data_IF_426659316835
#
_entry.id   IF_426659316835
#
_cell.length_a   1.000
_cell.length_b   1.000
_cell.length_c   1.000
_cell.angle_alpha   90.00
_cell.angle_beta   90.00
_cell.angle_gamma   90.00
#
_symmetry.space_group_name_H-M   'P 1'
#
loop_
_entity.id
_entity.type
_entity.pdbx_description
1 polymer ?
#
# COMPACT_ATOMS: atom_id res chain seq x y z
N UNK A 1 -21.55 11.71 1.81
CA UNK A 1 -19.80 12.35 2.16
C UNK A 1 -19.27 12.58 1.03
N UNK A 2 -18.36 13.64 0.92
CA UNK A 2 -17.64 13.59 -0.28
C UNK A 2 -15.88 13.12 -0.14
N UNK A 3 -15.80 12.85 -1.09
CA UNK A 3 -14.09 11.98 -1.15
C UNK A 3 -13.06 12.98 -0.55
N UNK A 4 -13.09 14.23 -0.50
CA UNK A 4 -11.82 15.30 -0.13
C UNK A 4 -12.55 16.14 1.30
N UNK A 5 -13.38 16.37 2.10
CA UNK A 5 -12.79 17.42 3.25
C UNK A 5 -14.20 18.03 2.57
N UNK A 6 -15.42 17.46 1.99
CA UNK A 6 -16.54 18.24 1.86
C UNK A 6 -16.07 18.72 0.21
N UNK A 7 -15.09 18.41 0.15
CA UNK A 7 -15.24 19.80 -1.61
C UNK A 7 -15.94 18.75 -2.80
N UNK A 8 -15.90 19.37 -3.50
CA UNK A 8 -16.70 18.90 -5.24
C UNK A 8 -14.82 18.83 -5.93
N UNK A 9 -14.95 17.60 -6.70
CA UNK A 9 -14.19 16.76 -7.53
C UNK A 9 -14.07 18.12 -8.91
N UNK A 10 -15.42 18.09 -9.17
CA UNK A 10 -15.82 18.61 -10.40
C UNK A 10 -14.66 19.98 -10.71
N UNK A 11 -14.55 20.74 -9.26
CA UNK A 11 -14.06 21.96 -9.35
C UNK A 11 -12.78 22.28 -9.64
N UNK A 12 -12.02 20.98 -9.21
CA UNK A 12 -10.75 20.91 -9.39
C UNK A 12 -9.77 21.08 -10.75
N UNK A 13 -9.12 21.72 -10.40
CA UNK A 13 -7.99 21.91 -12.07
C UNK A 13 -7.37 20.77 -11.89
N UNK A 14 -7.83 19.87 -13.22
CA UNK A 14 -6.37 19.07 -13.32
C UNK A 14 -5.11 19.38 -14.07
N UNK A 15 -4.77 20.66 -14.28
CA UNK A 15 -3.44 21.67 -14.46
C UNK A 15 -2.98 21.87 -13.35
N UNK A 16 -3.40 22.15 -12.27
CA UNK A 16 -2.67 22.89 -10.84
C UNK A 16 -1.92 22.06 -10.28
N UNK A 17 -1.18 22.22 -10.56
CA UNK A 17 0.21 21.02 -9.34
C UNK A 17 -0.39 21.39 -7.25
N UNK A 18 -1.02 22.34 -7.23
CA UNK A 18 -1.32 22.43 -5.93
C UNK A 18 -2.62 21.51 -5.63
N UNK A 19 -3.44 21.75 -6.47
CA UNK A 19 -5.07 20.96 -6.40
C UNK A 19 -4.60 19.84 -6.52
N UNK A 20 -3.75 18.96 -7.42
CA UNK A 20 -3.35 17.86 -7.40
C UNK A 20 -2.22 17.18 -6.87
N UNK A 21 -1.01 18.23 -6.04
CA UNK A 21 -0.54 18.08 -4.78
C UNK A 21 -1.58 17.63 -3.76
N UNK A 22 -2.91 18.38 -3.38
CA UNK A 22 -3.42 17.90 -2.05
C UNK A 22 -4.65 16.41 -2.33
N UNK A 23 -4.64 16.12 -3.61
CA UNK A 23 -5.57 14.92 -4.22
C UNK A 23 -4.51 13.75 -3.48
N UNK A 24 -3.43 14.17 -4.35
CA UNK A 24 -2.30 13.00 -3.69
C UNK A 24 -1.91 12.88 -2.16
N UNK A 25 -1.42 13.77 -1.23
CA UNK A 25 -1.75 14.16 -0.12
C UNK A 25 -3.14 13.32 0.75
N UNK A 26 -4.27 13.31 0.21
CA UNK A 26 -5.42 12.58 0.42
C UNK A 26 -5.32 11.02 0.46
N UNK A 27 -4.11 10.70 -0.64
CA UNK A 27 -4.31 9.27 -1.05
C UNK A 27 -4.47 8.99 -2.21
N UNK A 28 -5.14 10.24 -3.22
CA UNK A 28 -5.82 10.07 -4.92
C UNK A 28 -4.19 10.04 -5.63
N UNK A 29 -3.45 8.61 -5.81
CA UNK A 29 -2.31 8.92 -6.46
C UNK A 29 -2.88 8.74 -7.99
N UNK A 30 -2.22 9.60 -8.71
CA UNK A 30 -2.28 8.98 -10.34
C UNK A 30 -1.80 7.91 -10.82
N UNK A 31 -2.43 7.20 -11.71
CA UNK A 31 -2.29 5.64 -12.23
C UNK A 31 -0.78 6.21 -12.73
N UNK A 32 0.10 5.29 -13.38
CA UNK A 32 1.42 5.34 -14.43
C UNK A 32 0.61 5.82 -15.91
N UNK A 33 0.61 6.77 -16.53
CA UNK A 33 0.61 6.90 -17.79
C UNK A 33 -1.25 7.52 -17.95
N UNK A 34 -1.37 7.87 -16.66
CA UNK A 34 -3.20 8.29 -16.40
C UNK A 34 -2.76 9.75 -16.49
N UNK A 35 -3.81 10.37 -17.74
CA UNK A 35 -3.71 11.30 -18.25
C UNK A 35 -4.87 12.41 -16.76
N UNK A 36 -4.88 13.71 -17.20
CA UNK A 36 -5.07 14.35 -16.50
C UNK A 36 -7.07 14.23 -16.41
N UNK A 37 -7.82 14.07 -17.42
CA UNK A 37 -9.10 13.88 -17.72
C UNK A 37 -9.59 12.19 -17.32
N UNK A 38 -8.68 11.76 -17.29
CA UNK A 38 -8.63 10.08 -17.12
C UNK A 38 -8.23 10.64 -15.23
N UNK A 39 -7.96 10.34 -14.92
CA UNK A 39 -7.51 11.01 -13.12
C UNK A 39 -8.81 11.47 -12.96
N UNK A 40 -9.29 12.67 -13.49
CA UNK A 40 -10.37 13.46 -12.80
C UNK A 40 -11.80 11.97 -12.82
N UNK A 41 -11.46 11.58 -13.90
CA UNK A 41 -12.90 10.51 -14.70
C UNK A 41 -13.23 9.29 -13.23
N UNK A 42 -12.12 9.03 -13.03
CA UNK A 42 -11.74 7.86 -11.96
C UNK A 42 -12.29 8.44 -10.86
N UNK A 43 -11.73 9.77 -10.43
CA UNK A 43 -11.79 10.49 -8.89
C UNK A 43 -13.80 10.64 -8.96
N UNK A 44 -14.68 10.79 -10.15
CA UNK A 44 -15.94 11.62 -10.16
C UNK A 44 -16.77 9.81 -10.17
N UNK A 45 -16.17 8.99 -11.01
CA UNK A 45 -16.95 7.38 -10.38
C UNK A 45 -16.89 7.12 -9.55
N UNK A 46 -15.69 7.22 -8.50
CA UNK A 46 -15.55 6.85 -7.35
C UNK A 46 -15.97 7.44 -6.26
N UNK A 47 -16.48 8.65 -6.40
CA UNK A 47 -17.30 9.68 -5.07
C UNK A 47 -18.61 9.35 -5.70
N UNK A 48 -19.34 9.22 -6.69
CA UNK A 48 -20.37 8.56 -6.99
C UNK A 48 -20.86 7.59 -6.66
N UNK A 49 -19.69 6.05 -6.21
CA UNK A 49 -19.85 5.30 -6.15
C UNK A 49 -20.07 5.28 -4.15
N UNK A 50 -19.26 6.22 -3.45
CA UNK A 50 -19.32 6.23 -2.16
C UNK A 50 -20.38 7.14 -1.98
N UNK A 51 -20.91 7.87 -2.66
CA UNK A 51 -22.32 8.58 -2.30
C UNK A 51 -23.10 7.65 -2.21
N UNK A 52 -23.35 6.55 -3.28
CA UNK A 52 -24.45 5.46 -3.65
C UNK A 52 -24.20 4.82 -2.11
N UNK A 53 -22.98 4.15 -1.85
CA UNK A 53 -23.06 3.54 -0.40
C UNK A 53 -23.52 4.17 0.81
N UNK A 54 -22.85 5.33 0.91
CA UNK A 54 -23.57 6.23 1.88
C UNK A 54 -25.17 6.33 2.36
N UNK A 55 -25.46 6.33 0.98
CA UNK A 55 -27.25 6.75 0.69
C UNK A 55 -28.08 5.45 1.17
N UNK A 56 -27.12 4.22 0.90
CA UNK A 56 -28.18 2.61 0.92
C UNK A 56 -27.64 2.54 3.02
N UNK A 57 -26.51 3.09 3.50
CA UNK A 57 -26.33 2.79 4.86
C UNK A 57 -27.42 3.63 6.03
N UNK A 58 -27.28 4.80 4.83
CA UNK A 58 -28.48 5.82 5.58
C UNK A 58 -29.80 5.50 5.59
N UNK A 59 -30.60 4.83 4.52
CA UNK A 59 -31.92 4.63 3.86
C UNK A 59 -32.14 3.17 5.00
N UNK A 60 -31.51 2.63 4.67
CA UNK A 60 -31.66 0.78 4.99
C UNK A 60 -30.63 0.33 6.51
N UNK A 61 -29.85 1.52 6.99
CA UNK A 61 -28.91 0.80 7.80
C UNK A 61 -27.95 -0.38 7.47
N UNK A 62 -27.80 -1.01 6.46
CA UNK A 62 -27.29 -1.67 5.93
C UNK A 62 -26.83 -1.81 4.52
N UNK A 63 -25.48 -2.27 4.08
CA UNK A 63 -24.85 -1.94 2.47
C UNK A 63 -24.56 -3.67 2.43
N UNK A 64 -24.61 -4.29 1.76
CA UNK A 64 -24.43 -5.44 0.90
C UNK A 64 -23.48 -5.68 -0.08
N UNK A 65 -22.39 -6.09 0.32
CA UNK A 65 -21.51 -5.96 -0.49
C UNK A 65 -21.26 -7.50 -1.45
N UNK A 66 -21.62 -7.64 -2.14
CA UNK A 66 -21.45 -8.43 -3.69
C UNK A 66 -22.51 -9.35 -2.89
N UNK A 67 -23.48 -9.44 -2.39
CA UNK A 67 -24.45 -10.53 -2.08
C UNK A 67 -23.97 -11.59 -0.76
N UNK A 68 -22.83 -11.29 -0.12
CA UNK A 68 -21.83 -12.01 0.64
C UNK A 68 -21.53 -11.55 2.27
N UNK A 69 -21.42 -10.19 1.83
CA UNK A 69 -21.16 -9.76 3.20
C UNK A 69 -21.79 -8.75 3.64
N UNK A 70 -23.22 -8.55 4.53
CA UNK A 70 -23.96 -7.29 5.13
C UNK A 70 -23.01 -6.31 5.97
N UNK A 71 -22.69 -5.32 5.28
CA UNK A 71 -21.76 -4.07 6.37
C UNK A 71 -23.39 -3.31 6.97
N UNK A 72 -23.24 -3.23 8.31
CA UNK A 72 -23.70 -2.90 9.05
C UNK A 72 -23.36 -1.35 9.28
N UNK A 73 -24.08 -0.22 9.27
CA UNK A 73 -23.89 1.03 9.89
C UNK A 73 -23.61 1.55 11.52
N UNK A 74 -24.13 0.93 11.94
CA UNK A 74 -23.21 0.42 13.46
C UNK A 74 -21.64 -0.23 13.54
N UNK A 75 -21.40 -0.62 12.63
CA UNK A 75 -20.23 -1.24 12.57
C UNK A 75 -19.38 -0.57 12.05
N UNK A 76 -19.38 0.81 11.39
CA UNK A 76 -18.56 1.44 11.12
C UNK A 76 -17.56 2.16 11.80
N UNK A 77 -16.28 1.68 11.61
CA UNK A 77 -14.99 2.45 12.06
C UNK A 77 -15.06 4.01 12.31
N UNK A 78 -15.01 4.44 13.68
CA UNK A 78 -15.22 5.93 13.77
C UNK A 78 -13.90 6.99 13.15
N UNK A 79 -14.00 7.87 12.77
CA UNK A 79 -13.26 8.61 12.07
C UNK A 79 -11.99 8.63 13.34
N UNK A 80 -11.73 8.75 14.43
CA UNK A 80 -10.86 8.54 15.55
C UNK A 80 -9.80 7.63 15.59
N UNK A 81 -10.52 6.45 15.34
CA UNK A 81 -9.20 5.26 14.82
C UNK A 81 -8.82 5.31 13.40
N UNK A 82 -9.84 6.14 12.17
CA UNK A 82 -9.22 6.04 10.78
C UNK A 82 -7.71 7.37 11.23
N UNK A 83 -7.97 8.40 12.01
CA UNK A 83 -6.51 9.60 12.28
C UNK A 83 -5.66 8.75 12.95
N UNK A 84 -5.81 7.37 13.92
CA UNK A 84 -4.86 7.23 14.32
C UNK A 84 -3.65 6.17 13.30
N UNK A 85 -4.23 5.95 12.03
CA UNK A 85 -3.72 5.19 11.23
C UNK A 85 -3.27 6.10 10.07
N UNK A 86 -3.87 7.29 9.98
CA UNK A 86 -3.52 8.41 8.97
C UNK A 86 -2.34 9.01 9.20
N UNK A 87 -2.05 8.91 10.78
CA UNK A 87 -0.64 9.80 11.26
C UNK A 87 0.62 8.86 10.77
N UNK A 88 0.30 7.64 10.87
CA UNK A 88 1.41 6.85 10.38
C UNK A 88 1.76 6.71 8.33
N UNK A 89 0.69 6.87 8.28
CA UNK A 89 0.94 7.31 6.67
C UNK A 89 1.65 8.71 6.13
N UNK A 90 1.46 9.52 7.25
CA UNK A 90 1.82 10.79 6.76
C UNK A 90 3.27 10.67 6.92
N UNK A 91 3.38 10.64 8.43
CA UNK A 91 4.64 10.37 8.59
C UNK A 91 5.99 9.65 7.70
N UNK A 92 5.31 8.55 6.90
CA UNK A 92 6.73 7.61 6.19
C UNK A 92 6.42 7.83 4.67
N UNK A 93 5.32 8.65 4.04
CA UNK A 93 4.81 8.54 3.10
C UNK A 93 3.98 10.16 2.56
N UNK A 94 4.06 10.69 3.44
CA UNK A 94 3.07 12.05 2.88
C UNK A 94 1.93 12.18 2.37
N UNK A 95 0.85 10.70 3.13
CA UNK A 95 -0.48 11.05 2.41
C UNK A 95 -1.41 10.40 4.02
N UNK A 96 -2.24 11.34 3.96
CA UNK A 96 -3.28 10.88 4.95
C UNK A 96 -5.21 10.75 3.95
N UNK A 97 -5.53 9.66 4.31
CA UNK A 97 -6.81 9.08 4.04
C UNK A 97 -8.02 9.28 4.66
N UNK A 98 -9.22 9.67 5.01
CA UNK A 98 -10.08 9.82 5.39
C UNK A 98 -11.62 9.10 4.36
N UNK A 99 -11.43 9.16 3.45
CA UNK A 99 -12.46 9.20 2.84
C UNK A 99 -12.93 7.00 2.52
N UNK A 100 -11.73 6.66 2.69
CA UNK A 100 -12.23 4.95 2.56
C UNK A 100 -13.01 4.60 4.18
N UNK A 101 -14.36 4.21 3.75
CA UNK A 101 -15.35 3.89 4.64
C UNK A 101 -14.35 2.44 5.09
N UNK A 102 -14.17 1.79 6.67
CA UNK A 102 -13.94 1.10 6.94
C UNK A 102 -15.45 0.36 8.24
N UNK A 103 -15.22 -0.71 8.36
CA UNK A 103 -15.99 -1.74 8.92
C UNK A 103 -15.65 -2.61 10.07
N UNK A 104 -16.00 -2.66 11.18
CA UNK A 104 -15.69 -4.01 12.27
C UNK A 104 -16.83 -5.11 11.39
N UNK A 105 -16.03 -6.40 11.53
CA UNK A 105 -17.13 -8.07 11.00
C UNK A 105 -17.15 -8.44 12.53
N UNK A 106 -18.67 -8.63 12.38
CA UNK A 106 -19.29 -9.15 13.81
C UNK A 106 -19.50 -10.94 12.96
N UNK A 107 -18.95 -12.13 13.25
CA UNK A 107 -19.48 -12.65 13.22
C UNK A 107 -18.07 -13.52 13.09
N UNK A 108 -18.02 -14.96 12.71
CA UNK A 108 -16.99 -15.95 12.78
C UNK A 108 -16.01 -16.06 11.34
N UNK A 109 -14.98 -14.79 12.44
CA UNK A 109 -14.09 -14.80 11.50
C UNK A 109 -12.68 -16.49 11.15
N UNK A 110 -12.15 -16.35 10.57
CA UNK A 110 -10.85 -17.23 10.67
C UNK A 110 -9.90 -17.08 11.79
N UNK A 111 -9.77 -17.85 12.64
CA UNK A 111 -8.96 -17.62 13.28
C UNK A 111 -6.86 -17.05 12.85
N UNK A 112 -6.65 -16.41 13.51
CA UNK A 112 -5.41 -15.73 12.81
C UNK A 112 -6.05 -14.17 11.85
N UNK A 113 -6.95 -14.15 11.47
CA UNK A 113 -7.46 -13.16 11.05
C UNK A 113 -7.69 -11.70 11.89
N UNK A 114 -6.79 -10.66 10.73
CA UNK A 114 -6.93 -9.17 11.61
C UNK A 114 -7.88 -8.54 10.72
N UNK A 115 -7.90 -7.83 9.09
CA UNK A 115 -8.14 -7.38 8.75
C UNK A 115 -7.79 -7.74 7.43
N UNK A 116 -8.70 -6.54 6.34
CA UNK A 116 -8.10 -6.44 4.96
C UNK A 116 -8.78 -5.08 4.39
N UNK A 117 -7.90 -4.65 3.43
CA UNK A 117 -8.41 -3.51 2.33
C UNK A 117 -9.01 -4.64 1.78
N UNK A 118 -10.39 -4.59 1.10
CA UNK A 118 -10.89 -5.04 0.00
C UNK A 118 -11.46 -4.19 -1.15
N UNK A 119 -10.28 -4.18 -2.23
CA UNK A 119 -10.46 -3.56 -3.82
C UNK A 119 -11.78 -4.22 -4.83
N UNK A 120 -12.62 -4.08 -4.89
CA UNK A 120 -13.56 -4.92 -5.53
C UNK A 120 -13.94 -3.91 -7.16
N UNK A 121 -13.16 -4.09 -8.00
CA UNK A 121 -12.71 -3.75 -9.57
C UNK A 121 -14.28 -3.35 -10.13
N UNK A 122 -14.84 -4.28 -9.71
CA UNK A 122 -16.46 -4.59 -10.50
C UNK A 122 -17.43 -3.23 -9.48
N UNK A 123 -17.31 -2.78 -8.61
CA UNK A 123 -18.01 -2.44 -7.97
C UNK A 123 -17.37 -0.52 -7.57
N UNK A 124 -15.88 -0.87 -8.27
CA UNK A 124 -15.23 0.54 -8.05
C UNK A 124 -14.75 1.09 -6.70
N UNK A 125 -15.13 0.22 -5.55
CA UNK A 125 -15.42 0.68 -4.18
C UNK A 125 -13.68 0.03 -3.58
N UNK A 126 -13.59 1.24 -2.77
CA UNK A 126 -12.60 0.29 -1.84
C UNK A 126 -13.40 0.15 -0.51
N UNK A 127 -13.03 -0.62 0.63
CA UNK A 127 -13.49 -0.79 2.33
C UNK A 127 -12.37 -0.99 3.01
N UNK A 128 -12.16 -1.05 4.09
CA UNK A 128 -11.55 -1.81 4.99
C UNK A 128 -12.75 -2.29 5.90
N UNK A 129 -12.08 -3.68 6.23
CA UNK A 129 -13.11 -4.76 6.94
C UNK A 129 -11.57 -5.49 8.03
N UNK A 130 -11.94 -5.11 9.30
CA UNK A 130 -11.04 -5.19 10.59
C UNK A 130 -12.14 -6.18 11.55
N UNK A 131 -11.35 -7.03 12.31
CA UNK A 131 -11.69 -7.84 13.35
C UNK A 131 -13.08 -7.06 14.31
N UNK A 132 -13.90 -7.57 14.58
CA UNK A 132 -14.57 -6.20 15.68
C UNK A 132 -13.82 -6.51 17.16
N UNK A 133 -13.07 -7.31 17.56
CA UNK A 133 -12.84 -7.20 18.69
C UNK A 133 -11.63 -6.13 18.46
N UNK A 134 -11.12 -5.52 17.81
CA UNK A 134 -10.63 -4.17 17.39
C UNK A 134 -11.14 -2.84 18.00
N UNK A 135 -12.57 -2.89 18.09
CA UNK A 135 -13.54 -1.80 18.58
C UNK A 135 -12.89 -1.67 19.58
N UNK A 136 -12.46 -2.23 20.66
CA UNK A 136 -12.06 -1.75 22.11
C UNK A 136 -10.85 -2.56 22.63
N UNK A 137 -10.16 -2.91 21.47
CA UNK A 137 -8.84 -3.35 21.82
C UNK A 137 -7.70 -2.76 21.06
N UNK A 138 -7.08 -1.95 21.53
CA UNK A 138 -5.51 -1.76 20.06
C UNK A 138 -4.76 -2.59 19.41
N UNK A 139 -4.98 -4.16 20.51
CA UNK A 139 -4.36 -5.16 19.53
C UNK A 139 -4.79 -6.18 19.88
N UNK A 140 -4.86 -7.40 19.09
CA UNK A 140 -5.01 -8.54 19.36
C UNK A 140 -4.06 -10.09 18.21
N UNK A 141 -3.58 -10.50 19.23
CA UNK A 141 -2.50 -11.27 19.07
C UNK A 141 -1.11 -10.52 18.88
N UNK A 142 -0.66 -10.56 17.59
CA UNK A 142 0.44 -10.05 17.18
C UNK A 142 0.25 -8.77 16.76
N UNK A 143 -1.31 -8.32 16.14
CA UNK A 143 -1.68 -7.08 15.10
C UNK A 143 -1.77 -6.19 16.46
N UNK A 144 -1.18 -4.96 16.12
CA UNK A 144 -2.36 -3.06 16.38
C UNK A 144 -2.79 -2.91 15.42
N UNK A 145 -3.82 -2.66 15.80
CA UNK A 145 -5.00 -1.58 15.09
C UNK A 145 -4.59 -0.40 14.14
N UNK A 146 -3.69 0.49 14.47
CA UNK A 146 -3.23 1.58 13.85
C UNK A 146 -1.89 0.76 12.95
N UNK A 147 -1.53 -0.24 12.95
CA UNK A 147 -0.28 -1.05 11.96
C UNK A 147 -1.24 -2.11 11.35
N UNK A 148 -2.05 -2.61 11.15
CA UNK A 148 -2.80 -2.88 10.28
C UNK A 148 -3.98 -1.88 9.45
N UNK A 149 -4.60 -0.79 10.13
CA UNK A 149 -5.01 -0.08 9.19
C UNK A 149 -3.74 0.66 8.70
N UNK A 150 -2.56 1.14 9.25
CA UNK A 150 -2.07 2.55 8.19
C UNK A 150 -1.69 0.85 6.95
N UNK A 151 -0.86 -0.31 7.08
CA UNK A 151 -0.76 -1.51 6.61
C UNK A 151 -2.01 -1.25 5.00
N UNK A 152 -2.90 -1.32 5.29
CA UNK A 152 -4.15 -1.22 4.19
C UNK A 152 -4.43 0.22 3.73
N UNK A 153 -4.07 0.99 4.15
CA UNK A 153 -4.10 2.69 3.83
C UNK A 153 -3.01 2.47 2.58
N UNK A 154 -1.76 1.68 2.65
CA UNK A 154 -1.19 1.95 1.89
C UNK A 154 -1.24 1.33 0.64
N UNK A 155 -2.45 -0.06 0.83
CA UNK A 155 -2.29 -0.67 -0.27
C UNK A 155 -3.61 0.28 -1.17
N UNK A 156 -4.43 1.02 -0.32
CA UNK A 156 -5.53 1.91 -0.91
C UNK A 156 -4.97 3.04 -1.91
N UNK A 157 -3.77 3.55 -1.17
CA UNK A 157 -3.14 4.68 -1.78
C UNK A 157 -2.14 4.47 -2.91
N UNK A 158 -1.57 2.89 -3.12
CA UNK A 158 -0.56 2.09 -4.25
C UNK A 158 -1.84 1.44 -4.88
N UNK A 159 -2.75 1.21 -5.01
CA UNK A 159 -3.97 0.38 -6.02
C UNK A 159 -3.60 1.03 -7.44
N UNK A 160 -4.27 2.02 -7.70
CA UNK A 160 -3.88 2.86 -9.31
C UNK A 160 -2.42 2.62 -9.68
N UNK A 161 -1.19 2.34 -8.75
CA UNK A 161 0.37 2.29 -9.19
C UNK A 161 0.53 0.90 -9.99
N UNK A 162 -0.59 -0.09 -9.48
CA UNK A 162 -0.66 -1.07 -10.17
C UNK A 162 0.48 -2.59 -9.79
N UNK A 163 1.35 -2.12 -9.01
CA UNK A 163 2.83 -2.62 -8.94
C UNK A 163 2.47 -3.24 -7.83
N UNK A 164 3.02 -5.36 -8.04
CA UNK A 164 2.75 -5.97 -6.69
C UNK A 164 4.42 -6.38 -6.28
N UNK A 165 5.72 -5.80 -6.94
CA UNK A 165 6.72 -6.20 -5.98
C UNK A 165 7.13 -5.56 -4.75
N UNK A 166 6.73 -4.18 -4.63
CA UNK A 166 7.15 -3.83 -3.58
C UNK A 166 5.89 -3.05 -2.63
N UNK A 167 4.91 -4.00 -2.87
CA UNK A 167 3.18 -3.50 -2.52
C UNK A 167 3.50 -3.68 -1.03
N UNK A 168 3.40 -5.12 -0.75
CA UNK A 168 3.72 -5.75 0.42
C UNK A 168 5.05 -5.07 1.55
N UNK A 169 5.89 -4.54 0.50
CA UNK A 169 7.21 -3.53 1.36
C UNK A 169 7.35 -2.56 1.41
N UNK A 170 5.84 -1.79 1.24
CA UNK A 170 5.78 -0.19 1.54
C UNK A 170 4.68 -0.82 2.59
N UNK A 171 3.64 -1.11 2.29
CA UNK A 171 3.03 -1.55 3.65
C UNK A 171 3.25 -2.44 4.92
N UNK A 172 3.63 -3.04 4.39
CA UNK A 172 4.52 -3.71 6.43
C UNK A 172 5.76 -2.58 6.74
N UNK A 173 6.57 -1.29 5.76
CA UNK A 173 7.12 -0.36 6.79
C UNK A 173 6.07 0.30 7.83
N UNK A 174 5.19 0.38 7.68
CA UNK A 174 4.34 0.51 8.78
C UNK A 174 4.42 -0.18 10.27
N UNK A 175 4.96 -1.81 10.16
CA UNK A 175 4.97 -2.60 11.06
C UNK A 175 6.26 -2.29 12.18
N UNK A 176 5.55 -2.77 13.57
CA UNK A 176 6.93 -2.23 14.87
C UNK A 176 7.70 -2.71 14.75
N UNK A 177 7.75 -4.39 14.58
CA UNK A 177 8.28 -5.43 14.60
C UNK A 177 8.88 -5.38 13.59
N UNK A 178 10.81 -4.98 13.79
CA UNK A 178 11.74 -5.76 12.48
C UNK A 178 11.45 -6.22 11.82
N UNK A 179 11.17 -7.78 12.19
CA UNK A 179 11.06 -8.72 11.78
C UNK A 179 10.15 -8.82 10.59
N UNK A 180 8.58 -8.17 11.16
CA UNK A 180 7.29 -8.01 10.01
C UNK A 180 7.73 -7.04 9.48
N UNK A 181 8.53 -6.08 9.71
CA UNK A 181 8.61 -4.72 7.92
C UNK A 181 10.31 -5.84 7.46
N UNK A 182 10.74 -6.89 7.66
CA UNK A 182 11.69 -7.68 6.86
C UNK A 182 11.21 -8.97 5.76
N UNK A 183 10.14 -9.46 7.01
CA UNK A 183 9.66 -11.13 6.28
C UNK A 183 8.52 -10.86 5.72
N UNK A 184 7.29 -9.55 5.80
CA UNK A 184 5.90 -9.32 5.44
C UNK A 184 6.20 -9.68 3.94
N UNK A 185 6.74 -8.73 3.70
CA UNK A 185 7.30 -8.39 2.26
C UNK A 185 7.67 -9.70 1.33
N UNK A 186 7.93 -10.80 1.95
CA UNK A 186 8.65 -11.81 1.13
C UNK A 186 7.54 -12.83 0.57
N UNK A 187 6.47 -12.71 0.66
CA UNK A 187 4.91 -13.08 0.33
C UNK A 187 4.21 -12.19 -1.04
N UNK A 188 4.56 -12.30 -1.77
CA UNK A 188 3.62 -11.33 -3.00
C UNK A 188 2.46 -11.55 -3.25
N UNK A 189 1.80 -12.57 -3.21
CA UNK A 189 0.65 -13.31 -3.78
C UNK A 189 0.30 -14.63 -3.66
N UNK A 190 -0.59 -14.82 -3.23
CA UNK A 190 -1.57 -16.61 -3.39
C UNK A 190 -0.58 -17.67 -3.65
N UNK A 191 -0.37 -17.62 -4.71
CA UNK A 191 0.69 -19.21 -4.86
C UNK A 191 2.13 -18.84 -3.98
N UNK A 192 2.86 -17.74 -3.58
CA UNK A 192 4.09 -18.11 -3.12
C UNK A 192 3.41 -18.36 -1.18
N UNK A 193 2.06 -18.21 -0.75
CA UNK A 193 2.02 -19.18 0.45
C UNK A 193 1.44 -19.97 0.03
N UNK A 194 0.72 -21.03 -1.07
CA UNK A 194 1.06 -22.20 -1.36
C UNK A 194 2.21 -22.70 -1.62
N UNK A 195 2.72 -22.60 -2.14
CA UNK A 195 4.32 -23.21 -2.24
C UNK A 195 5.34 -23.22 -1.35
N UNK A 196 4.86 -21.97 -0.35
CA UNK A 196 4.91 -22.03 1.04
C UNK A 196 4.75 -23.20 1.77
N UNK A 197 3.27 -23.30 1.74
CA UNK A 197 2.68 -24.37 3.34
C UNK A 197 2.49 -26.18 2.63
N UNK A 198 2.71 -25.99 1.29
CA UNK A 198 2.29 -27.42 0.61
C UNK A 198 3.65 -28.00 0.84
N UNK A 199 4.85 -27.89 0.81
CA UNK A 199 6.24 -28.46 0.95
C UNK A 199 5.70 -29.15 2.55
N UNK A 200 5.89 -28.34 3.00
CA UNK A 200 5.10 -28.41 5.10
C UNK A 200 4.21 -29.84 5.09
N UNK A 201 3.07 -29.44 4.37
CA UNK A 201 2.17 -30.96 4.45
C UNK A 201 2.59 -32.06 3.77
N UNK A 202 3.29 -31.64 2.77
CA UNK A 202 4.10 -33.12 2.32
C UNK A 202 4.88 -33.74 3.20
N UNK A 203 5.94 -32.94 3.38
CA UNK A 203 6.75 -33.71 4.43
C UNK A 203 6.08 -34.21 5.59
N UNK A 204 4.91 -33.40 6.66
CA UNK A 204 4.05 -34.11 7.63
C UNK A 204 3.64 -35.46 6.73
N UNK A 205 2.80 -35.96 5.71
CA UNK A 205 2.84 -36.61 5.24
C UNK A 205 3.69 -38.06 5.15
N UNK A 206 4.63 -37.33 4.53
CA UNK A 206 6.22 -38.62 4.48
C UNK A 206 6.49 -39.03 6.11
N UNK A 207 6.18 -38.45 7.11
CA UNK A 207 6.67 -38.68 8.23
C UNK A 207 5.17 -39.53 8.76
N UNK A 208 4.15 -39.23 8.06
CA UNK A 208 2.73 -40.02 9.02
C UNK A 208 3.32 -41.28 8.36
N UNK A 209 3.55 -41.48 7.41
CA UNK A 209 4.01 -42.92 6.44
C UNK A 209 5.31 -43.83 6.62
N UNK A 210 5.66 -43.28 7.15
CA UNK A 210 7.12 -43.53 7.88
C UNK A 210 6.86 -43.95 9.13
N UNK A 211 5.71 -43.26 10.27
CA UNK A 211 5.82 -43.40 11.83
C UNK A 211 4.80 -44.45 11.59
N UNK A 212 3.20 -44.78 11.18
CA UNK A 212 2.37 -45.50 11.24
C UNK A 212 2.32 -46.54 10.31
N UNK A 213 3.00 -46.41 9.27
CA UNK A 213 2.93 -47.51 7.84
C UNK A 213 4.39 -48.30 7.84
N UNK A 214 4.99 -47.69 8.35
CA UNK A 214 6.76 -48.40 8.19
C UNK A 214 7.12 -48.32 7.10
N UNK A 215 6.26 -47.13 6.27
CA UNK A 215 7.22 -47.53 5.03
C UNK A 215 8.29 -46.83 4.90
N UNK A 216 9.70 -47.58 4.38
CA UNK A 216 10.89 -46.39 4.24
C UNK A 216 10.81 -45.13 3.62
N UNK A 217 10.47 -44.21 3.91
CA UNK A 217 10.19 -42.89 3.02
C UNK A 217 11.90 -42.14 3.33
N UNK A 218 12.62 -42.04 1.99
CA UNK A 218 13.61 -41.11 2.44
C UNK A 218 13.20 -39.51 2.28
N UNK A 219 13.63 -39.29 3.78
CA UNK A 219 13.13 -38.09 4.16
C UNK A 219 13.99 -36.67 3.51
N UNK A 220 15.26 -36.52 3.68
CA UNK A 220 15.92 -35.97 3.16
C UNK A 220 15.10 -35.07 1.94
N UNK A 221 15.01 -35.51 1.00
CA UNK A 221 14.11 -35.09 -0.64
C UNK A 221 13.23 -33.78 -0.13
N UNK A 222 12.41 -34.16 0.84
CA UNK A 222 11.30 -33.56 1.39
C UNK A 222 11.85 -32.53 2.42
N UNK A 223 13.00 -32.76 3.23
CA UNK A 223 13.51 -31.40 4.06
C UNK A 223 14.42 -30.09 2.75
N UNK A 224 14.69 -30.80 1.94
CA UNK A 224 15.40 -29.74 0.83
C UNK A 224 13.95 -29.21 -0.06
N UNK A 225 13.10 -30.06 -0.08
CA UNK A 225 11.82 -29.14 -0.92
C UNK A 225 11.24 -28.28 0.26
N UNK A 226 11.14 -28.44 1.46
CA UNK A 226 10.95 -27.50 2.44
C UNK A 226 11.29 -26.45 2.77
N UNK A 227 12.79 -26.51 2.40
CA UNK A 227 13.75 -25.12 2.40
C UNK A 227 13.97 -24.54 1.15
N UNK A 228 13.68 -25.04 -0.26
CA UNK A 228 14.29 -24.42 -1.24
C UNK A 228 13.33 -23.52 -1.15
N UNK A 229 12.16 -23.61 -1.46
CA UNK A 229 11.10 -21.92 -1.25
C UNK A 229 10.82 -21.17 -0.71
N UNK A 230 11.14 -21.63 0.31
CA UNK A 230 11.49 -20.80 1.62
C UNK A 230 12.66 -19.88 1.62
N UNK A 231 13.94 -20.47 0.92
CA UNK A 231 15.24 -19.81 0.64
C UNK A 231 14.95 -18.98 -0.60
N UNK A 232 14.52 -19.25 -1.74
CA UNK A 232 13.73 -18.35 -2.63
C UNK A 232 12.98 -17.42 -2.72
N UNK A 233 12.15 -17.50 -1.35
CA UNK A 233 11.72 -16.43 -1.33
C UNK A 233 12.20 -15.09 -0.82
N UNK A 234 13.29 -15.76 0.65
CA UNK A 234 14.04 -14.55 1.40
C UNK A 234 15.39 -13.77 0.21
N UNK A 235 15.73 -14.90 -0.74
CA UNK A 235 16.39 -14.25 -1.55
C UNK A 235 15.88 -13.52 -2.57
N UNK A 236 14.45 -13.62 -3.06
CA UNK A 236 13.91 -12.48 -4.21
C UNK A 236 13.47 -11.46 -3.21
N UNK A 237 13.17 -11.22 -1.77
CA UNK A 237 13.12 -10.49 -1.41
C UNK A 237 14.25 -9.52 -1.00
N UNK A 238 15.57 -9.89 -0.40
CA UNK A 238 16.56 -9.66 -0.01
C UNK A 238 17.45 -8.42 -1.67
N UNK A 239 16.51 -9.52 -2.61
CA UNK A 239 17.12 -8.95 -4.03
C UNK A 239 16.36 -7.42 -4.64
N UNK A 240 14.88 -7.19 -4.14
CA UNK A 240 13.84 -6.67 -4.38
C UNK A 240 14.52 -5.09 -3.30
N UNK A 241 14.86 -5.57 -2.03
CA UNK A 241 15.16 -4.52 -1.01
C UNK A 241 16.25 -4.00 -1.51
N UNK A 242 17.12 -4.29 -2.03
CA UNK A 242 18.93 -4.10 -1.99
C UNK A 242 18.37 -2.96 -3.52
N UNK A 243 17.82 -3.46 -4.39
CA UNK A 243 17.10 -2.55 -5.13
C UNK A 243 16.56 -1.14 -4.36
N UNK A 244 15.49 -1.17 -3.75
CA UNK A 244 14.83 -0.26 -2.85
C UNK A 244 15.95 0.69 -1.98
N UNK A 245 16.39 0.41 -1.71
CA UNK A 245 17.23 0.66 -0.66
C UNK A 245 18.85 1.53 -1.42
N UNK A 246 18.91 1.03 -2.75
CA UNK A 246 20.18 1.25 -3.74
C UNK A 246 19.32 2.77 -3.92
N UNK A 247 18.17 2.53 -4.77
CA UNK A 247 17.35 3.50 -5.51
C UNK A 247 17.05 5.06 -4.15
N UNK A 248 16.47 4.61 -2.89
CA UNK A 248 16.62 5.60 -1.75
C UNK A 248 17.85 5.97 -1.18
N UNK A 249 19.22 5.33 -1.49
CA UNK A 249 20.49 6.64 -1.69
C UNK A 249 20.42 7.18 -2.69
N UNK A 250 20.10 7.03 -3.74
CA UNK A 250 20.79 7.75 -5.08
C UNK A 250 19.56 9.38 -4.84
N UNK A 251 18.59 8.89 -4.61
CA UNK A 251 17.49 10.49 -4.69
C UNK A 251 18.24 10.91 -3.06
N UNK A 252 18.43 10.19 -2.13
CA UNK A 252 19.10 11.19 -1.13
C UNK A 252 20.26 11.88 -1.26
N UNK A 253 21.17 11.35 -2.13
CA UNK A 253 22.83 11.95 -2.90
C UNK A 253 22.26 12.95 -3.11
N UNK A 254 20.90 13.46 -4.04
CA UNK A 254 20.91 14.62 -5.08
C UNK A 254 20.32 15.87 -3.68
N UNK A 255 20.11 15.40 -2.16
CA UNK A 255 19.42 16.46 -2.17
C UNK A 255 18.27 16.39 -1.41
N UNK A 256 17.80 15.09 -1.96
CA UNK A 256 15.87 14.64 -1.74
C UNK A 256 15.91 14.19 -0.58
N UNK A 257 14.92 14.33 0.67
CA UNK A 257 15.11 14.19 2.14
C UNK A 257 13.55 13.11 1.68
N UNK A 258 12.63 13.33 1.26
CA UNK A 258 11.36 12.70 1.43
C UNK A 258 11.58 11.43 -0.06
N UNK A 259 12.52 11.05 -0.14
CA UNK A 259 13.03 9.84 -0.81
C UNK A 259 12.08 8.66 -0.79
N UNK A 260 11.79 8.56 0.63
CA UNK A 260 10.96 6.75 0.69
C UNK A 260 9.42 7.47 0.46
N UNK A 261 8.73 8.64 0.51
CA UNK A 261 7.53 9.16 -0.76
C UNK A 261 7.60 9.46 -2.19
N UNK A 262 8.43 9.25 -2.41
CA UNK A 262 8.59 9.45 -3.68
C UNK A 262 8.93 8.20 -4.39
N UNK A 263 9.68 7.24 -3.60
CA UNK A 263 9.73 5.90 -3.85
C UNK A 263 8.08 5.04 -4.00
N UNK A 264 7.46 5.75 -3.05
CA UNK A 264 6.40 4.79 -2.74
C UNK A 264 5.21 5.37 -3.80
N UNK A 265 5.26 6.15 -4.48
CA UNK A 265 4.80 6.73 -5.72
C UNK A 265 5.27 5.91 -6.95
N UNK A 266 6.57 4.97 -6.71
CA UNK A 266 6.84 4.58 -8.07
C UNK A 266 6.52 2.91 -8.10
N UNK A 267 6.64 3.07 -9.65
CA UNK A 267 6.68 1.45 -9.79
C UNK A 267 7.95 1.00 -9.95
N UNK A 268 7.78 -0.58 -9.66
CA UNK A 268 9.50 -1.40 -9.67
C UNK A 268 10.34 -1.00 -10.90
N UNK A 269 9.89 -0.45 -12.14
CA UNK A 269 10.80 -0.64 -13.19
C UNK A 269 11.32 0.69 -13.04
N UNK A 270 10.81 1.92 -12.20
CA UNK A 270 11.11 3.49 -11.83
C UNK A 270 12.31 2.59 -10.57
N UNK A 271 11.79 1.98 -9.89
CA UNK A 271 12.72 2.09 -8.14
C UNK A 271 14.24 1.28 -8.81
N UNK A 272 14.12 -0.03 -9.67
CA UNK A 272 15.19 -0.31 -10.52
C UNK A 272 16.06 0.79 -11.34
N UNK A 273 15.60 1.45 -12.20
CA UNK A 273 15.55 2.78 -12.99
C UNK A 273 16.45 3.46 -12.43
N UNK A 274 15.69 4.34 -11.20
CA UNK A 274 16.39 5.17 -10.51
C UNK A 274 17.77 4.44 -9.30
N UNK A 275 17.25 2.89 -8.92
CA UNK A 275 18.73 2.27 -8.43
C UNK A 275 19.76 1.96 -9.30
N UNK A 276 19.54 2.29 -10.80
CA UNK A 276 20.89 1.76 -11.81
C UNK A 276 21.58 3.30 -12.17
N UNK A 277 20.49 4.90 -11.92
CA UNK A 277 20.77 5.44 -12.15
C UNK A 277 22.20 6.20 -11.54
N UNK A 278 22.76 5.77 -10.32
CA UNK A 278 24.15 6.07 -9.63
C UNK A 278 24.62 7.14 -9.34
N UNK A 279 24.57 8.10 -10.67
CA UNK A 279 25.15 9.65 -10.81
C UNK A 279 23.68 10.67 -10.81
N UNK A 280 24.01 12.04 -9.76
CA UNK A 280 22.58 12.83 -9.57
C UNK A 280 22.10 13.54 -10.97
N UNK A 281 23.15 13.13 -12.27
CA UNK A 281 22.72 13.91 -13.51
C UNK A 281 21.69 13.10 -14.02
N UNK A 282 21.77 11.87 -13.85
CA UNK A 282 21.14 10.66 -14.30
C UNK A 282 19.81 10.93 -13.68
N UNK A 283 19.54 11.01 -12.43
CA UNK A 283 18.47 10.90 -11.66
C UNK A 283 17.72 12.58 -12.19
N UNK A 284 18.45 13.30 -12.32
CA UNK A 284 17.91 14.58 -12.80
C UNK A 284 17.24 14.36 -14.18
N UNK A 285 18.22 13.82 -15.27
CA UNK A 285 17.48 13.16 -17.02
C UNK A 285 16.29 12.40 -16.25
N UNK A 286 16.16 11.64 -15.52
CA UNK A 286 15.09 10.47 -15.24
C UNK A 286 13.85 11.20 -15.17
N UNK A 287 13.83 12.26 -14.10
CA UNK A 287 12.83 13.30 -13.75
C UNK A 287 12.55 14.29 -15.14
N UNK A 288 13.49 14.74 -15.46
CA UNK A 288 13.36 15.84 -16.85
C UNK A 288 12.68 15.09 -17.38
N UNK A 289 12.87 13.57 -17.93
CA UNK A 289 12.30 12.89 -18.75
C UNK A 289 10.82 12.33 -18.99
N UNK A 290 10.40 12.00 -17.61
CA UNK A 290 9.24 11.61 -16.79
C UNK A 290 8.32 12.68 -17.52
N UNK A 291 8.81 14.03 -17.04
CA UNK A 291 7.71 15.92 -17.28
C UNK A 291 7.65 15.97 -18.07
N UNK A 292 8.52 15.78 -19.20
CA UNK A 292 8.59 16.10 -20.89
C UNK A 292 7.50 15.07 -21.58
N UNK A 293 7.65 13.66 -21.20
CA UNK A 293 6.64 12.70 -21.15
C UNK A 293 5.08 13.52 -20.73
N UNK A 294 4.40 13.91 -19.68
CA UNK A 294 3.61 14.68 -19.27
C UNK A 294 2.90 13.47 -18.22
N UNK A 295 3.64 12.97 -17.75
CA UNK A 295 3.27 12.02 -16.91
C UNK A 295 2.65 12.49 -15.74
N UNK A 296 1.50 12.47 -15.36
CA UNK A 296 0.66 13.19 -14.10
C UNK A 296 1.26 13.10 -13.02
N UNK A 297 1.70 11.67 -12.82
CA UNK A 297 2.05 11.06 -11.41
C UNK A 297 3.53 11.91 -11.33
N UNK A 298 4.30 11.70 -12.07
CA UNK A 298 5.81 12.61 -11.58
C UNK A 298 5.38 13.96 -11.77
N UNK A 299 5.04 14.94 -12.16
CA UNK A 299 4.47 16.21 -11.81
C UNK A 299 4.32 16.52 -10.44
N UNK A 300 2.82 15.80 -10.23
CA UNK A 300 3.05 15.87 -8.92
C UNK A 300 3.79 15.47 -7.72
N UNK A 301 4.84 14.65 -7.70
CA UNK A 301 5.89 13.98 -7.79
C UNK A 301 6.81 15.05 -7.27
N UNK A 302 7.58 15.81 -8.34
CA UNK A 302 8.02 16.90 -8.56
C UNK A 302 7.69 18.07 -7.53
N UNK A 303 6.66 18.90 -7.95
CA UNK A 303 5.80 19.53 -6.89
C UNK A 303 6.04 19.25 -5.33
N UNK A 304 5.70 18.30 -4.91
CA UNK A 304 5.29 17.87 -3.67
C UNK A 304 7.12 17.57 -2.79
N UNK A 305 8.28 17.00 -3.94
CA UNK A 305 9.03 16.01 -2.84
C UNK A 305 10.07 16.66 -3.55
N UNK A 306 10.66 17.12 -4.38
CA UNK A 306 11.89 17.55 -5.24
C UNK A 306 11.80 19.76 -4.93
N UNK A 307 11.12 19.74 -5.93
CA UNK A 307 11.34 21.29 -6.19
C UNK A 307 10.75 21.98 -5.09
N UNK A 308 10.49 21.37 -3.87
CA UNK A 308 9.87 22.07 -2.70
C UNK A 308 11.42 21.99 -1.88
N UNK A 309 12.35 20.95 -1.82
CA UNK A 309 13.74 21.02 -1.34
C UNK A 309 14.72 22.04 -2.29
N UNK A 310 14.56 22.28 -3.06
CA UNK A 310 15.08 23.52 -4.08
C UNK A 310 15.22 24.46 -3.44
N UNK A 311 13.99 25.15 -3.61
CA UNK A 311 13.79 26.40 -2.55
C UNK A 311 13.80 26.75 -1.02
N UNK A 312 13.85 25.59 -0.48
CA UNK A 312 14.33 25.91 0.76
C UNK A 312 16.01 26.13 0.96
N UNK A 313 16.93 24.84 0.31
CA UNK A 313 18.40 25.03 0.21
C UNK A 313 18.61 26.58 -0.52
N UNK A 314 18.14 27.02 -1.74
CA UNK A 314 18.73 28.48 -1.89
C UNK A 314 18.09 29.81 -1.08
N UNK A 315 17.16 29.77 0.03
CA UNK A 315 16.70 30.73 0.73
C UNK A 315 17.39 30.36 1.69
N UNK A 316 18.43 29.38 2.54
CA UNK A 316 19.29 29.13 3.32
C UNK A 316 20.22 29.81 2.92
N UNK A 317 20.88 29.71 1.55
CA UNK A 317 22.16 30.11 0.93
C UNK A 317 22.11 31.83 1.34
N UNK A 318 21.08 32.16 0.42
CA UNK A 318 20.90 33.90 0.21
C UNK A 318 20.81 34.36 1.86
N UNK A 319 20.31 33.83 2.71
CA UNK A 319 20.19 34.46 4.21
C UNK A 319 21.72 34.55 5.02
N UNK A 320 22.99 34.06 4.25
CA UNK A 320 24.06 34.60 4.94
C UNK A 320 24.88 35.18 4.03
N UNK A 321 24.71 36.14 3.47
CA UNK A 321 24.99 37.18 3.01
C UNK A 321 24.82 38.81 3.77
#
# INVERSE_FOLDING_TARGET
>A
MMLFAGKDISAFDMGDEAQLAALDSAGLIPAPGEGPEEFRSRLLEMEERYRSVEKQLQEKGEFDLCGEFILKKEDRIGADILSEAAGQTSALYGFSIDWVPGFFLTGETIPLWGGCAVFLPSEKITLFMIRASFRENKRWFIYSRDELLSHELCHVARMPVGDRIFDEFFAYRTAKSAFRRYAGSCFRGKWDSILFILPVFVLLIARILETFFSLPVPMLPFWVLAGLYPGFLFCRNYLARHHYFKAKRNLEKTGITEAQSILFRCTSFEIIEISRAGADNKIREFVEKRLAEGELRWKVIDYRFIRTVGEETERGENGKS
#
